data_IF_083636048905
#
_entry.id   IF_083636048905
#
_cell.length_a   1.000
_cell.length_b   1.000
_cell.length_c   1.000
_cell.angle_alpha   90.00
_cell.angle_beta   90.00
_cell.angle_gamma   90.00
#
_symmetry.space_group_name_H-M   'P 1'
#
loop_
_entity.id
_entity.type
_entity.pdbx_description
1 polymer ?
#
# COMPACT_ATOMS: atom_id res chain seq x y z
N UNK A 1 23.15 -34.32 18.33
CA UNK A 1 23.47 -33.05 18.50
C UNK A 1 22.16 -32.37 18.78
N UNK A 2 22.01 -31.11 20.65
CA UNK A 2 21.10 -30.83 20.95
C UNK A 2 20.13 -31.44 21.17
N UNK A 3 20.41 -32.73 22.00
CA UNK A 3 19.08 -33.79 22.96
C UNK A 3 18.97 -33.80 23.86
N UNK A 4 19.32 -32.89 24.74
CA UNK A 4 18.94 -32.37 26.02
C UNK A 4 18.30 -30.46 26.25
N UNK A 5 17.03 -30.24 26.74
CA UNK A 5 16.63 -28.92 26.32
C UNK A 5 17.60 -27.92 27.17
N UNK A 6 18.78 -28.48 27.46
CA UNK A 6 19.68 -27.38 27.78
C UNK A 6 20.55 -26.96 26.99
N UNK A 7 20.94 -28.32 25.88
CA UNK A 7 21.68 -28.02 24.24
C UNK A 7 20.87 -26.85 23.73
N UNK A 8 19.47 -27.36 23.42
CA UNK A 8 18.72 -26.24 22.87
C UNK A 8 18.75 -24.95 22.89
N UNK A 9 18.57 -25.03 24.41
CA UNK A 9 18.41 -23.34 24.97
C UNK A 9 19.90 -22.68 24.53
N UNK A 10 21.09 -23.57 24.86
CA UNK A 10 22.04 -22.85 24.37
C UNK A 10 22.28 -22.88 23.03
N UNK A 11 21.75 -23.78 21.96
CA UNK A 11 22.15 -23.16 20.66
C UNK A 11 21.14 -22.10 20.19
N UNK A 12 19.45 -22.06 20.55
CA UNK A 12 18.90 -21.15 20.22
C UNK A 12 19.51 -19.48 20.80
N UNK A 13 20.38 -19.69 22.43
CA UNK A 13 20.40 -18.16 22.43
C UNK A 13 21.80 -18.29 21.86
N UNK A 14 22.94 -18.89 21.03
CA UNK A 14 23.68 -18.77 19.98
C UNK A 14 23.09 -17.68 18.60
N UNK A 15 22.34 -18.27 17.94
CA UNK A 15 21.46 -18.17 17.09
C UNK A 15 20.96 -17.06 16.81
N UNK A 16 19.95 -16.53 18.36
CA UNK A 16 19.56 -15.13 18.90
C UNK A 16 20.70 -14.01 18.13
N UNK A 17 21.58 -14.50 18.84
CA UNK A 17 22.82 -13.33 19.06
C UNK A 17 23.60 -13.23 17.94
N UNK A 18 24.12 -14.96 16.91
CA UNK A 18 24.23 -14.54 15.67
C UNK A 18 23.18 -13.51 14.33
N UNK A 19 21.95 -13.60 15.01
CA UNK A 19 20.76 -12.96 14.08
C UNK A 19 21.38 -11.19 14.25
N UNK A 20 21.18 -11.30 15.74
CA UNK A 20 21.75 -9.62 15.91
C UNK A 20 23.02 -9.00 15.61
N UNK A 21 24.11 -9.98 15.89
CA UNK A 21 25.20 -9.65 15.01
C UNK A 21 25.33 -9.23 13.80
N UNK A 22 24.42 -10.11 13.06
CA UNK A 22 24.63 -9.66 11.73
C UNK A 22 23.68 -8.22 11.17
N UNK A 23 23.01 -7.75 12.14
CA UNK A 23 22.28 -6.49 11.97
C UNK A 23 23.43 -5.43 12.19
N UNK A 24 23.88 -5.57 13.13
CA UNK A 24 25.11 -5.02 14.21
C UNK A 24 26.42 -4.52 12.49
N UNK A 25 26.40 -5.58 11.98
CA UNK A 25 27.59 -6.05 11.26
C UNK A 25 27.28 -5.32 9.68
N UNK A 26 25.92 -5.32 9.51
CA UNK A 26 24.93 -5.41 7.95
C UNK A 26 24.22 -4.29 8.20
N UNK A 27 23.65 -3.16 8.60
CA UNK A 27 22.78 -2.33 8.86
C UNK A 27 21.50 -2.08 7.90
N UNK A 28 22.12 -2.42 6.40
CA UNK A 28 21.72 -2.53 5.12
C UNK A 28 21.42 -3.91 4.91
N UNK A 29 21.41 -4.63 5.61
CA UNK A 29 20.38 -6.23 5.55
C UNK A 29 19.03 -5.80 4.93
N UNK A 30 18.77 -6.11 3.55
CA UNK A 30 17.48 -5.77 2.68
C UNK A 30 16.20 -7.09 2.66
N UNK A 31 16.89 -8.43 2.77
CA UNK A 31 16.21 -9.60 3.05
C UNK A 31 16.54 -10.59 3.61
N UNK A 32 15.28 -11.38 3.83
CA UNK A 32 15.72 -12.45 4.96
C UNK A 32 15.00 -13.90 4.04
N UNK A 33 16.01 -15.12 4.48
CA UNK A 33 15.84 -16.01 3.37
C UNK A 33 15.73 -17.43 4.64
N UNK A 34 15.07 -18.35 3.48
CA UNK A 34 15.50 -19.82 4.94
C UNK A 34 16.57 -20.09 3.89
N UNK A 35 18.27 -20.75 4.03
CA UNK A 35 18.36 -22.09 3.31
C UNK A 35 18.11 -23.39 3.32
N UNK A 36 17.43 -23.93 2.74
CA UNK A 36 17.52 -25.56 2.56
C UNK A 36 18.54 -26.19 3.02
N UNK A 37 18.24 -26.80 4.11
CA UNK A 37 19.37 -27.68 5.15
C UNK A 37 18.55 -28.29 6.04
N UNK A 38 18.27 -29.51 5.73
CA UNK A 38 17.44 -30.30 7.01
C UNK A 38 18.49 -30.50 7.74
N UNK A 39 19.42 -30.63 8.29
CA UNK A 39 19.94 -31.32 9.29
C UNK A 39 21.48 -30.26 9.36
N UNK A 40 22.04 -30.14 10.06
CA UNK A 40 23.28 -29.49 10.87
C UNK A 40 24.40 -30.42 10.32
N UNK A 41 25.03 -29.71 9.02
CA UNK A 41 26.51 -30.26 8.23
C UNK A 41 27.62 -29.89 8.83
N UNK A 42 27.85 -28.73 9.40
CA UNK A 42 28.98 -28.12 9.72
C UNK A 42 28.61 -27.38 11.58
N UNK A 43 29.80 -27.51 11.75
CA UNK A 43 30.28 -27.00 13.34
C UNK A 43 30.18 -25.29 13.04
N UNK A 44 29.30 -24.35 12.24
CA UNK A 44 29.53 -22.95 12.33
C UNK A 44 27.81 -22.62 12.45
N UNK A 45 27.71 -21.21 12.58
CA UNK A 45 26.41 -20.45 12.34
C UNK A 45 25.55 -21.21 11.42
N UNK A 46 24.19 -21.38 11.66
CA UNK A 46 23.39 -21.85 10.67
C UNK A 46 23.02 -20.25 9.70
N UNK A 47 23.64 -18.95 10.61
CA UNK A 47 23.12 -17.68 10.01
C UNK A 47 24.15 -17.60 9.30
N UNK A 48 23.85 -16.76 7.77
CA UNK A 48 24.71 -16.86 6.57
C UNK A 48 24.52 -15.28 6.06
N UNK A 49 25.25 -14.94 5.99
CA UNK A 49 24.99 -12.90 5.62
C UNK A 49 26.17 -12.87 4.49
N UNK A 50 25.34 -12.82 2.87
CA UNK A 50 25.76 -12.86 1.59
C UNK A 50 25.44 -11.16 1.31
N UNK A 51 26.39 -10.40 1.11
CA UNK A 51 26.50 -8.70 0.54
C UNK A 51 25.45 -8.32 1.86
N UNK A 52 23.57 -8.19 1.48
CA UNK A 52 22.60 -7.79 1.82
C UNK A 52 21.68 -8.65 2.29
N UNK A 53 22.13 -9.71 2.29
CA UNK A 53 20.78 -11.11 1.95
C UNK A 53 21.51 -11.90 2.91
N UNK A 54 20.71 -11.62 4.45
CA UNK A 54 20.35 -12.71 5.76
C UNK A 54 19.69 -14.09 5.57
N UNK A 55 20.31 -14.89 5.71
CA UNK A 55 19.95 -16.60 5.28
C UNK A 55 19.91 -17.25 6.52
N UNK A 56 18.85 -17.67 7.33
CA UNK A 56 18.92 -19.43 8.20
C UNK A 56 18.52 -20.29 7.31
N UNK A 57 19.44 -21.38 7.84
CA UNK A 57 20.12 -22.36 7.38
C UNK A 57 18.44 -23.39 8.14
N UNK A 58 17.65 -24.01 7.30
CA UNK A 58 16.01 -24.69 8.04
C UNK A 58 16.35 -25.26 9.02
N UNK A 59 16.86 -25.95 9.20
CA UNK A 59 17.26 -27.19 10.35
C UNK A 59 17.25 -26.43 11.56
N UNK A 60 17.85 -25.39 11.91
CA UNK A 60 17.50 -24.37 13.13
C UNK A 60 16.42 -24.12 13.49
N UNK A 61 15.50 -24.23 12.53
CA UNK A 61 13.79 -23.37 12.85
C UNK A 61 12.90 -23.95 13.22
N UNK A 62 13.01 -25.04 13.49
CA UNK A 62 12.32 -26.22 14.60
C UNK A 62 13.07 -26.27 15.82
N UNK A 63 14.02 -25.84 16.32
CA UNK A 63 14.60 -25.39 17.35
C UNK A 63 14.52 -23.56 18.09
N UNK A 64 14.78 -23.18 16.80
CA UNK A 64 14.53 -21.65 17.26
C UNK A 64 13.05 -21.06 17.55
N UNK A 65 12.14 -21.23 16.66
CA UNK A 65 10.66 -21.00 16.22
C UNK A 65 10.22 -20.92 18.13
N UNK A 66 9.74 -22.60 18.17
CA UNK A 66 9.30 -22.91 19.88
C UNK A 66 9.86 -21.89 20.84
N UNK A 67 11.55 -22.06 20.47
CA UNK A 67 12.12 -21.56 22.07
C UNK A 67 11.84 -20.10 22.12
N UNK A 68 11.94 -18.97 20.97
CA UNK A 68 11.94 -17.82 21.06
C UNK A 68 10.20 -17.07 21.46
N UNK A 69 9.06 -18.36 20.93
CA UNK A 69 7.83 -18.26 20.84
C UNK A 69 7.31 -18.47 22.71
N UNK A 70 7.87 -19.75 22.99
CA UNK A 70 7.95 -20.17 24.11
C UNK A 70 8.45 -18.88 25.33
N UNK A 71 9.65 -18.18 25.33
CA UNK A 71 10.35 -17.17 25.90
C UNK A 71 9.21 -15.98 25.96
N UNK A 72 8.86 -15.67 25.10
CA UNK A 72 7.48 -14.21 24.75
C UNK A 72 6.41 -14.58 25.33
N UNK A 73 5.91 -15.93 25.52
CA UNK A 73 4.17 -16.66 26.12
C UNK A 73 4.87 -16.73 27.55
N UNK A 74 6.17 -17.01 27.63
CA UNK A 74 6.25 -16.84 29.89
C UNK A 74 6.60 -15.17 30.20
N UNK A 75 7.58 -14.73 29.36
CA UNK A 75 7.17 -13.05 29.59
C UNK A 75 5.89 -12.54 29.64
N UNK A 76 4.70 -13.05 28.92
CA UNK A 76 3.16 -12.42 28.82
C UNK A 76 2.49 -13.06 29.75
N UNK A 77 2.57 -14.73 30.41
CA UNK A 77 1.72 -15.20 31.07
C UNK A 77 2.25 -15.28 32.49
N UNK A 78 2.99 -15.62 32.89
CA UNK A 78 4.40 -15.45 33.95
C UNK A 78 5.00 -14.52 34.92
N UNK A 79 4.91 -13.06 33.80
CA UNK A 79 5.34 -11.97 34.29
C UNK A 79 6.95 -12.62 34.19
N UNK A 80 7.70 -13.28 33.40
CA UNK A 80 9.01 -13.71 33.74
C UNK A 80 9.95 -12.40 33.29
N UNK A 81 10.35 -11.69 34.25
CA UNK A 81 11.43 -10.66 33.45
C UNK A 81 12.18 -10.97 32.70
N UNK A 82 12.28 -10.61 31.14
CA UNK A 82 13.13 -10.71 30.44
C UNK A 82 13.98 -9.10 30.85
N UNK A 83 15.20 -8.35 30.01
CA UNK A 83 15.73 -7.42 30.11
C UNK A 83 15.07 -6.85 28.63
N UNK A 84 15.09 -5.68 28.57
CA UNK A 84 14.91 -5.06 27.02
C UNK A 84 15.31 -5.27 25.97
N UNK A 85 16.71 -5.63 26.17
CA UNK A 85 17.72 -5.90 24.96
C UNK A 85 17.10 -7.60 24.47
N UNK A 86 16.91 -8.19 25.75
CA UNK A 86 16.03 -9.43 25.28
C UNK A 86 15.46 -9.53 24.55
N UNK A 87 14.45 -8.53 24.86
CA UNK A 87 13.38 -8.70 24.59
C UNK A 87 13.38 -8.67 22.90
N UNK A 88 13.92 -7.43 22.60
CA UNK A 88 14.23 -6.85 21.55
C UNK A 88 14.73 -8.16 20.41
N UNK A 89 15.53 -9.19 20.68
CA UNK A 89 16.38 -9.73 20.33
C UNK A 89 15.14 -11.30 20.54
N UNK A 90 14.39 -11.69 21.11
CA UNK A 90 13.18 -12.50 21.37
C UNK A 90 12.16 -12.48 20.29
N UNK A 91 11.75 -11.11 20.02
CA UNK A 91 10.55 -10.76 18.99
C UNK A 91 10.98 -10.18 17.96
N UNK A 92 12.28 -9.61 17.89
CA UNK A 92 12.71 -9.64 16.45
C UNK A 92 13.00 -11.01 15.55
N UNK A 93 13.84 -11.69 16.14
CA UNK A 93 14.06 -13.79 15.72
C UNK A 93 12.44 -14.14 15.16
N UNK A 94 11.86 -13.73 16.56
CA UNK A 94 10.34 -14.29 15.85
C UNK A 94 9.78 -13.88 14.63
N UNK A 95 9.95 -12.61 15.02
CA UNK A 95 9.31 -12.19 13.55
C UNK A 95 9.91 -12.16 12.05
N UNK A 96 11.09 -12.30 12.07
CA UNK A 96 11.93 -12.77 11.09
C UNK A 96 11.58 -14.17 10.43
N UNK A 97 11.26 -15.14 11.50
CA UNK A 97 10.81 -16.47 11.11
C UNK A 97 9.14 -16.13 10.87
N UNK A 98 8.57 -15.52 11.45
CA UNK A 98 7.18 -15.70 11.38
C UNK A 98 6.18 -14.72 12.04
N UNK A 99 5.81 -13.43 10.92
CA UNK A 99 5.62 -11.80 11.48
C UNK A 99 4.18 -12.57 11.62
N UNK A 100 3.19 -13.56 11.85
CA UNK A 100 1.81 -13.33 11.78
C UNK A 100 1.64 -13.70 13.40
N UNK A 101 2.82 -12.95 14.35
CA UNK A 101 2.48 -13.64 15.69
C UNK A 101 1.99 -11.89 16.56
N UNK A 102 0.65 -11.55 16.49
CA UNK A 102 0.32 -10.55 16.88
C UNK A 102 1.06 -10.04 18.60
N UNK A 103 1.17 -11.14 19.17
CA UNK A 103 1.97 -10.52 20.74
C UNK A 103 3.27 -10.49 20.51
N UNK A 104 4.18 -9.88 19.59
CA UNK A 104 5.79 -9.86 19.42
C UNK A 104 5.14 -8.36 18.71
N UNK A 105 4.75 -8.03 18.01
CA UNK A 105 4.43 -7.13 17.31
C UNK A 105 3.61 -5.91 18.99
N UNK A 106 2.85 -6.34 19.63
CA UNK A 106 2.20 -5.74 20.76
C UNK A 106 3.18 -5.27 21.84
N UNK A 107 4.55 -6.92 21.95
CA UNK A 107 5.39 -6.46 22.72
C UNK A 107 6.13 -5.52 22.40
N UNK A 108 6.75 -5.14 20.88
CA UNK A 108 7.56 -4.18 20.14
C UNK A 108 6.69 -2.68 20.18
N UNK A 109 5.51 -2.66 19.88
CA UNK A 109 4.75 -1.37 20.63
C UNK A 109 4.86 -0.83 21.89
N UNK A 110 4.89 -1.90 22.72
CA UNK A 110 5.45 -1.58 23.79
C UNK A 110 6.52 -1.00 24.60
N UNK A 111 7.49 -1.44 23.72
CA UNK A 111 9.50 -1.05 23.49
C UNK A 111 8.97 0.14 23.05
N UNK A 112 8.36 0.37 21.68
CA UNK A 112 8.48 1.94 21.43
C UNK A 112 7.72 2.88 22.02
N UNK A 113 6.98 2.63 22.91
CA UNK A 113 6.09 3.53 23.46
C UNK A 113 6.89 4.01 24.48
N UNK A 114 7.83 2.60 25.47
CA UNK A 114 8.68 3.15 26.47
C UNK A 114 10.05 4.18 26.18
N UNK A 115 10.37 4.09 25.15
CA UNK A 115 11.67 5.26 24.05
C UNK A 115 12.77 4.27 23.83
N UNK A 116 12.01 2.76 24.25
CA UNK A 116 13.45 1.50 23.96
C UNK A 116 13.94 1.47 22.73
N UNK A 117 12.78 0.98 21.73
CA UNK A 117 12.84 0.73 20.67
C UNK A 117 12.27 2.16 19.50
N UNK A 118 13.69 1.82 18.84
CA UNK A 118 13.14 3.19 17.46
C UNK A 118 12.66 2.85 16.96
N UNK A 119 11.55 3.69 16.38
CA UNK A 119 10.19 3.15 15.55
C UNK A 119 10.97 2.82 14.31
N UNK A 120 12.15 3.95 13.25
CA UNK A 120 12.14 3.72 12.22
C UNK A 120 12.95 2.23 12.04
N UNK A 121 13.99 1.96 12.71
CA UNK A 121 14.59 0.46 13.36
C UNK A 121 13.44 -0.31 12.91
N UNK A 122 12.17 -0.03 13.68
CA UNK A 122 11.23 -0.78 13.76
C UNK A 122 10.39 -1.41 12.53
N UNK A 123 10.08 0.14 11.60
CA UNK A 123 9.69 -0.17 9.98
C UNK A 123 10.67 -1.21 9.32
N UNK A 124 11.59 -1.12 9.88
CA UNK A 124 13.25 -1.89 8.99
C UNK A 124 12.99 -3.16 9.04
N UNK A 125 12.49 -4.10 10.30
CA UNK A 125 12.43 -4.82 10.67
C UNK A 125 11.15 -5.72 10.28
N UNK A 126 10.03 -5.15 9.77
CA UNK A 126 8.69 -5.03 9.54
C UNK A 126 8.85 -5.16 7.37
N UNK A 127 9.65 -4.23 7.50
CA UNK A 127 10.47 -4.83 5.57
C UNK A 127 10.83 -5.74 5.50
N UNK A 128 11.73 -6.37 6.46
CA UNK A 128 12.43 -7.31 6.22
C UNK A 128 11.62 -8.81 6.34
N UNK A 129 10.42 -8.95 7.31
CA UNK A 129 9.57 -9.86 7.32
C UNK A 129 8.54 -9.69 5.76
N UNK A 130 8.16 -8.73 5.49
CA UNK A 130 7.47 -8.80 3.94
C UNK A 130 8.36 -9.39 2.52
N UNK A 131 9.68 -9.15 3.09
CA UNK A 131 10.37 -10.30 1.77
C UNK A 131 10.14 -11.32 1.65
N UNK A 132 9.78 -11.95 2.86
CA UNK A 132 9.42 -13.67 2.87
C UNK A 132 7.75 -13.91 3.13
N UNK A 133 7.24 -12.77 3.63
CA UNK A 133 5.87 -12.86 4.24
C UNK A 133 4.75 -11.53 3.43
N UNK A 134 5.03 -11.39 2.12
CA UNK A 134 4.73 -10.30 1.99
C UNK A 134 2.99 -9.88 1.90
N UNK A 135 2.19 -10.98 2.48
CA UNK A 135 1.21 -10.63 2.68
C UNK A 135 0.66 -10.81 4.37
N UNK A 136 1.87 -10.48 4.73
CA UNK A 136 1.78 -10.22 6.24
C UNK A 136 0.79 -9.76 6.71
N UNK A 137 -0.68 -9.63 7.32
CA UNK A 137 -1.45 -8.75 7.88
C UNK A 137 -1.31 -8.10 9.09
N UNK A 138 -0.79 -8.89 10.00
CA UNK A 138 -0.18 -8.56 11.25
C UNK A 138 1.54 -7.73 10.78
N UNK A 139 1.88 -7.71 10.03
CA UNK A 139 2.85 -6.56 9.75
C UNK A 139 2.67 -5.40 9.44
N UNK A 140 1.43 -5.13 8.52
CA UNK A 140 1.08 -3.80 8.08
C UNK A 140 0.30 -3.37 9.12
N UNK A 141 -0.39 -4.00 9.51
CA UNK A 141 -1.05 -3.46 10.64
C UNK A 141 0.34 -2.62 11.65
N UNK A 142 0.97 -3.44 12.12
CA UNK A 142 2.25 -2.38 12.46
C UNK A 142 2.74 -1.39 12.18
N UNK A 143 2.58 -1.73 10.81
CA UNK A 143 3.29 -0.22 9.78
C UNK A 143 2.81 0.77 9.78
N UNK A 144 1.15 0.60 10.03
CA UNK A 144 0.63 1.60 10.33
C UNK A 144 0.45 2.33 11.62
N UNK A 145 0.63 1.79 12.16
CA UNK A 145 0.42 2.09 13.84
C UNK A 145 1.60 3.20 14.23
N UNK A 146 2.98 2.26 13.54
CA UNK A 146 4.17 2.85 13.89
C UNK A 146 3.88 4.42 12.96
N UNK A 147 3.51 4.04 11.69
CA UNK A 147 3.39 5.50 11.01
C UNK A 147 2.75 6.24 11.43
N UNK A 148 1.40 6.09 12.18
CA UNK A 148 0.86 6.99 13.00
C UNK A 148 1.44 7.98 14.36
N UNK A 149 2.26 6.96 14.57
CA UNK A 149 3.13 7.49 16.04
C UNK A 149 4.15 8.53 15.63
N UNK A 150 4.61 8.27 14.26
CA UNK A 150 5.69 9.20 13.84
C UNK A 150 5.14 10.21 12.89
N UNK A 151 3.73 10.81 12.07
CA UNK A 151 3.16 11.62 12.46
C UNK A 151 2.75 12.73 13.77
N UNK A 152 2.41 11.83 14.80
CA UNK A 152 1.60 12.06 15.85
C UNK A 152 3.15 13.03 16.13
N UNK A 153 3.95 12.88 16.31
CA UNK A 153 5.17 13.02 17.01
C UNK A 153 6.04 14.17 16.25
N UNK A 154 5.39 14.17 15.07
CA UNK A 154 5.75 15.52 14.31
C UNK A 154 4.98 16.81 14.33
N UNK A 155 3.33 16.78 14.81
CA UNK A 155 2.82 17.66 14.67
C UNK A 155 2.84 18.37 16.21
N UNK A 156 3.34 17.76 17.42
CA UNK A 156 4.09 18.39 18.74
C UNK A 156 4.61 19.66 18.07
N UNK A 157 3.64 21.24 18.83
CA UNK A 157 4.52 21.96 19.13
C UNK A 157 5.57 21.91 19.70
N UNK A 158 7.01 22.01 18.64
CA UNK A 158 8.08 21.55 19.16
C UNK A 158 8.58 23.02 19.95
N UNK A 159 8.47 23.57 21.22
CA UNK A 159 8.59 24.69 22.29
C UNK A 159 10.68 24.71 21.98
N UNK A 160 10.83 25.44 20.90
CA UNK A 160 12.22 25.60 21.17
C UNK A 160 12.75 26.44 19.43
N UNK A 161 13.24 27.32 19.70
CA UNK A 161 14.09 27.80 18.54
C UNK A 161 13.20 29.03 17.09
N UNK A 162 13.46 30.06 16.76
CA UNK A 162 12.83 30.70 15.57
C UNK A 162 13.85 30.44 15.00
N UNK A 163 14.01 29.67 13.89
CA UNK A 163 14.63 29.49 12.87
C UNK A 163 14.45 28.27 11.89
N UNK A 164 13.66 28.61 10.42
CA UNK A 164 13.59 27.65 9.93
C UNK A 164 12.12 26.05 9.90
N UNK A 165 11.36 26.58 10.74
CA UNK A 165 10.60 25.26 11.02
C UNK A 165 9.49 24.72 10.53
N UNK A 166 9.68 25.34 9.31
CA UNK A 166 8.56 24.91 8.37
C UNK A 166 8.76 24.01 7.22
N UNK A 167 10.04 23.69 6.99
CA UNK A 167 10.61 22.81 5.53
C UNK A 167 11.28 21.19 6.29
N UNK A 168 11.81 21.23 7.60
CA UNK A 168 11.71 19.80 8.21
C UNK A 168 10.90 18.91 8.37
N UNK A 169 9.57 19.19 8.94
CA UNK A 169 8.29 18.16 8.66
C UNK A 169 7.98 17.65 7.52
N UNK A 170 7.69 18.95 6.41
CA UNK A 170 7.70 18.51 5.06
C UNK A 170 8.63 17.15 4.75
N UNK A 171 10.12 17.35 4.96
CA UNK A 171 11.00 16.67 4.48
C UNK A 171 10.88 14.97 4.66
N UNK A 172 10.75 15.13 5.67
CA UNK A 172 10.53 13.82 6.93
C UNK A 172 9.05 12.82 6.53
N UNK A 173 8.17 13.89 6.00
CA UNK A 173 6.73 13.34 5.56
C UNK A 173 7.31 12.76 4.31
N UNK A 174 7.51 13.31 3.24
CA UNK A 174 7.99 12.87 1.96
C UNK A 174 8.68 11.78 2.10
N UNK A 175 9.69 11.64 2.66
CA UNK A 175 10.47 10.72 2.80
C UNK A 175 9.86 9.47 3.31
N UNK A 176 9.06 9.42 4.61
CA UNK A 176 8.38 8.57 4.98
C UNK A 176 7.33 7.84 3.81
N UNK A 177 6.59 9.16 2.82
CA UNK A 177 5.55 8.25 1.69
C UNK A 177 6.66 7.23 0.94
N UNK A 178 7.95 7.97 0.48
CA UNK A 178 8.55 7.59 -0.46
C UNK A 178 9.23 5.84 -0.01
N UNK A 179 9.74 6.10 0.84
CA UNK A 179 10.34 4.06 2.02
C UNK A 179 8.66 3.93 1.51
N UNK A 180 7.74 4.17 2.38
CA UNK A 180 6.86 3.20 2.55
C UNK A 180 6.49 2.60 1.10
N UNK A 181 5.75 3.37 0.39
CA UNK A 181 5.43 3.42 -1.22
C UNK A 181 6.57 2.47 -1.91
N UNK A 182 8.03 2.62 -1.92
CA UNK A 182 9.06 1.42 -2.05
C UNK A 182 8.67 0.23 -1.16
N UNK A 183 8.52 -0.43 -0.15
CA UNK A 183 7.84 -1.09 0.56
C UNK A 183 6.78 -1.73 0.00
N UNK A 184 5.57 -1.15 -0.08
CA UNK A 184 4.15 -1.78 -1.04
C UNK A 184 4.53 -1.92 -2.54
N UNK A 185 5.69 -1.32 -2.77
CA UNK A 185 5.76 -2.16 -4.53
C UNK A 185 7.01 -3.13 -4.30
N UNK A 186 7.56 -3.24 -3.78
CA UNK A 186 8.82 -4.28 -3.01
C UNK A 186 7.43 -5.68 -2.58
N UNK A 187 6.73 -5.21 -1.78
CA UNK A 187 5.73 -6.52 -1.73
C UNK A 187 4.83 -7.15 -2.51
N UNK A 188 4.37 -6.23 -3.21
CA UNK A 188 3.39 -6.02 -4.84
C UNK A 188 3.59 -7.19 -5.61
N UNK A 189 5.14 -7.29 -6.02
CA UNK A 189 6.41 -6.93 -6.62
C UNK A 189 6.40 -9.13 -6.59
N UNK A 190 6.48 -9.22 -5.10
CA UNK A 190 6.79 -10.90 -4.52
C UNK A 190 5.61 -11.48 -4.66
N UNK A 191 4.37 -11.22 -4.79
CA UNK A 191 3.03 -11.65 -4.31
C UNK A 191 2.03 -11.11 -5.40
N UNK A 192 1.40 -11.68 -6.43
CA UNK A 192 0.70 -11.48 -7.43
C UNK A 192 -0.76 -11.26 -6.23
N UNK A 193 -1.57 -10.54 -6.84
CA UNK A 193 -2.56 -9.64 -6.13
C UNK A 193 -2.83 -9.74 -4.87
N UNK A 194 -1.71 -9.12 -4.26
CA UNK A 194 -1.10 -9.08 -2.89
C UNK A 194 -1.92 -7.36 -2.26
N UNK A 195 -3.25 -7.97 -2.03
CA UNK A 195 -4.53 -7.17 -1.64
C UNK A 195 -3.85 -6.42 -0.51
N UNK A 196 -3.06 -7.20 0.70
CA UNK A 196 -2.50 -6.04 1.88
C UNK A 196 -1.64 -5.07 1.57
N UNK A 197 -0.61 -5.27 0.11
CA UNK A 197 0.34 -4.18 -0.17
C UNK A 197 -0.51 -3.34 -0.80
N UNK A 198 -1.44 -3.02 -1.74
CA UNK A 198 -2.07 -2.35 -2.38
C UNK A 198 -3.38 -1.91 -1.44
N UNK A 199 -3.73 -2.16 -0.65
CA UNK A 199 -4.85 -1.28 0.60
C UNK A 199 -3.79 -0.71 1.60
N UNK A 200 -2.44 -1.21 1.49
CA UNK A 200 -1.97 -0.12 2.87
C UNK A 200 -1.15 0.89 1.62
N UNK A 201 -0.96 0.64 0.87
CA UNK A 201 -0.63 2.05 -0.37
C UNK A 201 -1.73 2.84 -0.25
N UNK A 202 -2.96 2.33 -0.69
CA UNK A 202 -4.12 3.17 -0.12
C UNK A 202 -4.18 4.13 0.72
N UNK A 203 -4.01 3.71 1.69
CA UNK A 203 -3.79 3.65 3.64
C UNK A 203 -2.92 5.12 3.40
N UNK A 204 -1.34 4.52 2.63
CA UNK A 204 -0.57 5.95 2.59
C UNK A 204 -0.81 7.22 1.89
N UNK A 205 -1.06 6.96 0.89
CA UNK A 205 -1.89 8.25 0.10
C UNK A 205 -2.62 8.64 1.00
N UNK A 206 -4.08 7.93 1.67
CA UNK A 206 -5.12 8.90 2.43
C UNK A 206 -4.49 9.53 4.08
N UNK A 207 -3.81 8.99 4.28
CA UNK A 207 -3.17 9.13 5.92
C UNK A 207 -2.08 9.75 6.02
N UNK A 208 -1.24 9.55 5.11
CA UNK A 208 0.06 10.19 5.16
C UNK A 208 0.23 11.39 4.08
N UNK A 209 0.00 11.31 2.79
CA UNK A 209 0.09 11.94 1.82
C UNK A 209 -0.91 13.15 1.50
N UNK A 210 -2.52 12.65 2.50
CA UNK A 210 -3.49 13.60 2.52
C UNK A 210 -4.13 13.50 1.23
N UNK A 211 -3.80 12.54 0.37
CA UNK A 211 -4.46 12.80 -1.04
C UNK A 211 -4.13 13.96 -2.07
N UNK A 212 -2.24 14.26 -1.68
CA UNK A 212 -1.72 15.54 -2.31
C UNK A 212 -2.26 14.90 -3.55
N UNK A 213 -2.45 16.06 -4.68
CA UNK A 213 -2.65 15.83 -6.07
C UNK A 213 -2.02 15.58 -7.15
N UNK A 214 -0.58 16.68 -6.52
CA UNK A 214 1.10 15.68 -7.35
C UNK A 214 1.17 14.16 -7.59
N UNK A 215 1.53 13.75 -5.86
CA UNK A 215 1.13 12.30 -5.71
C UNK A 215 0.28 11.18 -5.90
N UNK A 216 -0.74 11.72 -6.63
CA UNK A 216 -1.60 11.24 -7.18
C UNK A 216 -1.24 10.72 -8.63
N UNK A 217 -1.22 11.88 -9.22
CA UNK A 217 -0.34 11.81 -10.24
C UNK A 217 0.15 11.15 -11.02
N UNK A 218 1.58 11.07 -10.29
CA UNK A 218 2.96 10.64 -10.37
C UNK A 218 2.53 8.95 -9.73
N UNK A 219 1.71 8.77 -8.95
CA UNK A 219 1.55 7.54 -8.81
C UNK A 219 0.39 6.41 -9.90
N UNK A 220 -0.75 7.51 -10.68
CA UNK A 220 -1.06 7.23 -11.61
C UNK A 220 -0.06 6.69 -13.26
N UNK A 221 0.77 7.89 -13.31
CA UNK A 221 2.19 7.14 -14.35
C UNK A 221 2.72 6.34 -14.05
N UNK A 222 3.34 6.21 -12.94
CA UNK A 222 4.39 5.29 -12.57
C UNK A 222 3.94 3.51 -12.28
N UNK A 223 2.44 3.52 -12.01
CA UNK A 223 2.14 2.37 -12.01
C UNK A 223 1.23 1.47 -13.17
N UNK A 224 1.43 2.51 -14.41
CA UNK A 224 1.07 2.65 -16.09
C UNK A 224 2.14 1.35 -16.31
N UNK A 225 3.14 1.25 -16.20
CA UNK A 225 3.90 -0.11 -16.65
C UNK A 225 3.88 -0.93 -15.80
N UNK A 226 3.83 -0.85 -14.35
CA UNK A 226 3.64 -2.44 -13.81
C UNK A 226 2.31 -3.00 -13.89
N UNK A 227 1.26 -2.01 -14.08
CA UNK A 227 -0.34 -2.98 -14.89
C UNK A 227 -0.13 -3.52 -15.86
N UNK A 228 1.03 -2.79 -16.74
CA UNK A 228 1.12 -3.61 -18.26
C UNK A 228 2.24 -4.99 -17.96
N UNK A 229 2.61 -5.00 -16.86
CA UNK A 229 3.54 -6.59 -16.66
C UNK A 229 2.74 -7.37 -16.05
N UNK A 230 1.67 -6.59 -15.01
CA UNK A 230 0.43 -7.64 -14.13
C UNK A 230 -0.85 -7.52 -14.86
N UNK A 231 -1.10 -7.74 -16.17
CA UNK A 231 -2.52 -7.71 -16.58
C UNK A 231 -3.94 -9.04 -16.04
N UNK A 232 -3.20 -9.18 -15.12
CA UNK A 232 -4.30 -10.26 -14.03
C UNK A 232 -4.45 -9.91 -13.02
N UNK A 233 -3.29 -8.69 -12.08
CA UNK A 233 -3.90 -8.27 -10.91
C UNK A 233 -4.81 -7.59 -10.80
N UNK A 234 -5.72 -8.15 -9.81
CA UNK A 234 -7.37 -6.84 -9.52
C UNK A 234 -6.76 -6.11 -8.47
N UNK A 235 -5.66 -6.40 -7.53
CA UNK A 235 -5.24 -5.53 -6.47
C UNK A 235 -4.64 -4.30 -6.70
N UNK A 236 -3.80 -4.53 -8.16
CA UNK A 236 -2.84 -3.44 -8.68
C UNK A 236 -4.18 -2.34 -9.18
N UNK A 237 -4.65 -2.71 -10.32
CA UNK A 237 -5.94 -1.89 -11.29
C UNK A 237 -7.11 -1.77 -10.30
N UNK A 238 -7.25 -2.40 -9.15
CA UNK A 238 -7.85 -1.54 -8.18
C UNK A 238 -7.21 0.11 -7.46
N UNK A 239 -6.27 -0.32 -7.35
CA UNK A 239 -5.42 0.74 -7.09
C UNK A 239 -5.65 2.08 -7.98
N UNK A 240 -5.21 1.27 -9.47
CA UNK A 240 -5.54 2.59 -10.06
C UNK A 240 -7.18 3.00 -10.19
N UNK A 241 -7.88 2.66 -10.00
CA UNK A 241 -9.39 2.72 -9.83
C UNK A 241 -9.68 4.22 -8.88
N UNK A 242 -8.75 3.72 -8.20
CA UNK A 242 -8.60 4.47 -6.84
C UNK A 242 -8.23 5.65 -6.72
N UNK A 243 -7.02 5.91 -7.66
CA UNK A 243 -6.05 6.96 -7.80
C UNK A 243 -7.39 8.06 -8.87
N UNK A 244 -7.88 7.24 -10.02
CA UNK A 244 -8.92 8.25 -10.74
C UNK A 244 -9.94 8.39 -10.37
N UNK A 245 -10.49 7.71 -9.06
CA UNK A 245 -11.72 8.83 -8.16
C UNK A 245 -11.04 9.49 -7.22
N UNK A 246 -9.88 9.17 -6.81
CA UNK A 246 -9.67 10.58 -5.97
C UNK A 246 -9.15 11.60 -6.77
N UNK A 247 -8.25 11.87 -7.95
CA UNK A 247 -8.05 12.97 -8.36
C UNK A 247 -9.67 13.57 -9.06
N UNK A 248 -10.75 12.90 -9.37
CA UNK A 248 -11.80 13.07 -9.81
C UNK A 248 -12.68 13.77 -9.00
N UNK A 249 -12.68 13.20 -7.58
CA UNK A 249 -12.93 14.00 -6.25
C UNK A 249 -12.23 15.15 -5.68
N UNK A 250 -10.73 15.65 -5.69
CA UNK A 250 -10.59 16.81 -5.81
C UNK A 250 -10.42 17.69 -6.77
N UNK A 251 -10.82 17.66 -7.41
CA UNK A 251 -11.12 18.68 -8.83
C UNK A 251 -12.18 19.19 -8.64
N UNK A 252 -13.43 18.10 -8.02
CA UNK A 252 -14.82 18.69 -7.70
C UNK A 252 -14.72 19.35 -6.51
N UNK A 253 -13.95 18.87 -5.83
CA UNK A 253 -13.93 20.05 -4.24
C UNK A 253 -13.42 21.01 -4.54
N UNK A 254 -12.13 21.20 -5.60
CA UNK A 254 -11.69 22.50 -5.68
C UNK A 254 -12.62 24.09 -6.50
N UNK A 255 -13.67 23.18 -7.49
CA UNK A 255 -14.43 23.68 -7.68
C UNK A 255 -15.33 24.33 -7.05
N UNK A 256 -16.11 23.44 -5.97
CA UNK A 256 -17.02 23.80 -5.13
C UNK A 256 -16.22 25.17 -4.25
N UNK A 257 -15.22 25.30 -3.70
CA UNK A 257 -14.66 26.13 -2.94
C UNK A 257 -14.07 27.24 -3.72
N UNK A 258 -14.19 27.17 -5.01
CA UNK A 258 -13.91 28.75 -5.62
C UNK A 258 -15.33 29.09 -5.82
N UNK A 259 -16.20 28.73 -6.22
CA UNK A 259 -17.68 28.94 -6.13
C UNK A 259 -18.17 29.75 -5.05
N UNK A 260 -17.70 29.48 -3.74
CA UNK A 260 -18.08 29.77 -2.30
C UNK A 260 -17.44 31.26 -1.80
N UNK A 261 -16.23 31.44 -2.73
CA UNK A 261 -15.66 32.90 -2.38
C UNK A 261 -15.94 33.78 -3.91
N UNK A 262 -16.96 34.00 -3.47
CA UNK A 262 -17.25 35.43 -4.46
C UNK A 262 -17.43 36.54 -3.20
N UNK A 263 -17.40 36.46 -2.35
CA UNK A 263 -17.62 37.86 -1.44
C UNK A 263 -16.42 38.43 -0.89
N UNK A 264 -15.97 39.67 -1.98
CA UNK A 264 -15.18 40.51 -1.48
C UNK A 264 -14.96 41.67 -3.28
N UNK A 265 -15.93 41.90 -3.59
CA UNK A 265 -15.84 43.21 -4.77
C UNK A 265 -16.86 44.16 -3.88
N UNK A 266 -15.25 44.72 -2.74
CA UNK A 266 -15.49 46.12 -2.69
C UNK A 266 -14.70 47.52 -3.87
N UNK A 267 -15.37 48.61 -4.27
CA UNK A 267 -14.94 49.07 -5.91
C UNK A 267 -13.92 50.35 -4.63
N UNK A 268 -12.52 50.04 -4.65
CA UNK A 268 -11.84 51.38 -4.30
C UNK A 268 -10.74 51.35 -5.49
N UNK A 269 -11.37 52.79 -6.11
CA UNK A 269 -10.54 53.78 -7.04
C UNK A 269 -8.95 53.58 -7.28
N UNK A 270 -8.53 53.76 -8.51
CA UNK A 270 -7.49 53.45 -9.54
C UNK A 270 -6.36 54.56 -8.67
N UNK A 271 -5.06 54.30 -8.66
CA UNK A 271 -4.13 54.66 -9.86
C UNK A 271 -2.81 53.70 -9.74
N UNK A 272 -2.82 53.50 -10.85
CA UNK A 272 -1.28 52.78 -11.46
C UNK A 272 0.23 52.56 -10.71
N UNK A 273 0.75 51.75 -10.89
CA UNK A 273 2.48 51.13 -10.76
C UNK A 273 2.38 50.31 -9.76
N UNK A 274 3.08 49.16 -10.38
CA UNK A 274 4.14 48.87 -10.92
C UNK A 274 3.68 47.32 -11.43
N UNK A 275 4.22 47.41 -12.50
CA UNK A 275 4.69 45.74 -13.63
C UNK A 275 5.49 45.06 -12.99
N UNK A 276 5.40 44.34 -11.56
CA UNK A 276 5.82 43.40 -11.32
C UNK A 276 4.86 41.89 -11.37
N UNK A 277 5.14 41.62 -12.67
CA UNK A 277 5.23 40.13 -13.06
C UNK A 277 4.68 38.77 -11.73
N UNK A 278 3.58 39.81 -10.89
CA UNK A 278 3.49 38.27 -9.99
C UNK A 278 2.94 37.34 -11.01
N UNK A 279 4.28 35.95 -11.25
CA UNK A 279 4.26 34.71 -11.37
C UNK A 279 3.15 34.06 -10.98
N UNK A 280 1.73 34.66 -11.09
CA UNK A 280 0.12 33.74 -10.89
C UNK A 280 0.93 32.03 -11.44
N UNK A 281 1.42 31.22 -10.28
CA UNK A 281 1.30 29.94 -10.44
C UNK A 281 0.07 29.19 -10.05
N UNK A 282 -0.68 29.57 -11.28
CA UNK A 282 -1.57 29.17 -11.45
C UNK A 282 -0.70 27.45 -11.95
N UNK A 283 -1.54 26.65 -10.54
CA UNK A 283 -1.66 25.07 -10.49
C UNK A 283 -1.75 24.39 -12.43
N UNK A 284 -1.84 23.67 -12.88
CA UNK A 284 -2.30 23.15 -13.99
C UNK A 284 -3.77 22.70 -13.31
N UNK A 285 -5.23 22.70 -14.03
CA UNK A 285 -6.20 22.26 -13.87
C UNK A 285 -6.03 21.11 -14.33
N UNK A 286 -6.59 19.90 -13.10
CA UNK A 286 -6.29 18.50 -14.12
C UNK A 286 -7.06 18.49 -15.38
N UNK A 287 -6.37 18.55 -16.12
CA UNK A 287 -8.19 17.49 -17.55
C UNK A 287 -8.38 16.03 -17.09
N UNK A 288 -8.91 15.98 -16.28
CA UNK A 288 -9.66 14.82 -15.95
C UNK A 288 -10.47 13.87 -17.90
N UNK A 289 -11.40 14.61 -18.48
CA UNK A 289 -11.69 14.08 -19.44
C UNK A 289 -10.36 13.60 -20.17
N UNK A 290 -9.21 14.11 -20.57
CA UNK A 290 -8.09 13.19 -21.32
C UNK A 290 -7.51 12.81 -20.39
N UNK A 291 -7.49 12.59 -19.15
CA UNK A 291 -6.87 11.50 -18.00
C UNK A 291 -7.27 10.06 -18.24
N UNK A 292 -9.19 10.01 -18.13
CA UNK A 292 -9.97 9.07 -18.32
C UNK A 292 -9.45 8.25 -20.44
N UNK A 293 -9.64 9.50 -20.92
CA UNK A 293 -9.31 9.26 -22.24
C UNK A 293 -8.01 8.06 -22.58
N UNK A 294 -7.33 8.16 -21.77
CA UNK A 294 -5.71 7.79 -21.61
C UNK A 294 -5.85 6.27 -21.18
N UNK A 295 -6.60 6.48 -20.20
CA UNK A 295 -6.70 5.66 -19.04
C UNK A 295 -7.63 4.29 -20.14
N UNK A 296 -8.74 4.73 -21.16
CA UNK A 296 -9.46 3.87 -21.55
C UNK A 296 -8.67 3.19 -22.86
N UNK A 297 -7.56 4.28 -23.63
CA UNK A 297 -6.57 3.44 -24.65
C UNK A 297 -5.65 2.62 -23.90
N UNK A 298 -5.59 2.52 -22.51
CA UNK A 298 -4.51 1.66 -21.89
C UNK A 298 -5.48 0.60 -21.86
N UNK A 299 -6.45 0.69 -21.16
CA UNK A 299 -7.26 -0.75 -20.85
C UNK A 299 -7.50 -1.17 -22.45
N UNK A 300 -7.57 -0.51 -23.32
CA UNK A 300 -7.97 -1.24 -24.86
C UNK A 300 -6.71 -2.01 -25.29
N UNK A 301 -5.50 -1.20 -25.36
CA UNK A 301 -4.50 -1.69 -25.65
C UNK A 301 -4.25 -3.40 -24.92
N UNK A 302 -3.85 -3.52 -23.55
CA UNK A 302 -4.05 -4.45 -23.06
C UNK A 302 -5.25 -5.44 -23.32
N UNK A 303 -6.27 -5.36 -23.58
CA UNK A 303 -7.55 -5.87 -23.80
C UNK A 303 -6.95 -6.81 -25.10
N UNK A 304 -6.56 -5.88 -25.90
CA UNK A 304 -6.39 -6.08 -27.40
C UNK A 304 -4.99 -6.74 -27.52
N UNK A 305 -4.21 -7.09 -26.58
CA UNK A 305 -2.82 -7.87 -26.43
C UNK A 305 -2.88 -8.74 -25.90
N UNK A 306 -4.22 -9.48 -24.57
CA UNK A 306 -3.71 -9.98 -24.22
C UNK A 306 -5.19 -10.28 -23.18
N UNK A 307 -6.03 -10.95 -24.12
CA UNK A 307 -7.25 -11.67 -24.84
C UNK A 307 -7.17 -13.08 -23.63
N UNK A 308 -8.82 -12.51 -22.83
CA UNK A 308 -8.94 -13.90 -21.48
C UNK A 308 -8.64 -13.34 -20.22
N UNK A 309 -8.56 -11.93 -19.87
CA UNK A 309 -7.96 -11.41 -18.26
C UNK A 309 -9.25 -10.64 -18.06
N UNK A 310 -10.05 -11.32 -17.04
CA UNK A 310 -11.50 -10.80 -16.54
C UNK A 310 -11.13 -9.65 -15.98
N UNK A 311 -9.65 -9.01 -15.24
CA UNK A 311 -9.11 -7.56 -14.35
C UNK A 311 -9.54 -6.62 -15.53
N UNK A 312 -8.85 -6.97 -17.08
CA UNK A 312 -9.35 -6.14 -18.01
C UNK A 312 -10.59 -5.46 -18.06
N UNK A 313 -11.08 -6.21 -18.12
CA UNK A 313 -12.46 -5.98 -18.38
C UNK A 313 -13.15 -5.49 -17.34
N UNK A 314 -13.00 -6.01 -15.82
CA UNK A 314 -13.06 -4.98 -14.72
C UNK A 314 -12.75 -3.92 -14.22
N UNK A 315 -11.81 -3.41 -15.39
CA UNK A 315 -11.28 -1.98 -15.22
C UNK A 315 -11.60 -1.27 -16.50
N UNK A 316 -11.84 -1.22 -17.28
CA UNK A 316 -12.41 -0.74 -18.09
C UNK A 316 -13.77 -0.40 -17.87
N UNK A 317 -14.69 -1.17 -17.58
CA UNK A 317 -15.91 -1.08 -16.59
C UNK A 317 -16.22 0.41 -15.45
N UNK A 318 -14.72 -0.29 -14.73
CA UNK A 318 -14.69 1.26 -14.03
C UNK A 318 -14.12 2.46 -14.53
N UNK A 319 -13.74 2.20 -15.44
CA UNK A 319 -12.97 4.20 -16.16
C UNK A 319 -14.56 4.53 -17.16
N UNK A 320 -15.02 3.44 -17.82
CA UNK A 320 -16.23 3.56 -18.43
C UNK A 320 -17.36 3.86 -17.22
N UNK A 321 -17.41 3.55 -16.12
CA UNK A 321 -18.88 4.27 -14.87
C UNK A 321 -17.88 5.52 -14.41
N UNK A 322 -16.63 5.55 -14.52
CA UNK A 322 -16.06 7.12 -13.91
C UNK A 322 -16.64 7.88 -14.77
N UNK A 323 -16.29 7.93 -16.56
CA UNK A 323 -16.65 8.77 -17.51
C UNK A 323 -17.94 8.88 -17.37
N UNK A 324 -18.93 7.94 -17.69
CA UNK A 324 -20.19 8.15 -17.39
C UNK A 324 -21.04 9.14 -16.58
N UNK A 325 -19.90 8.78 -15.05
CA UNK A 325 -20.35 9.87 -14.32
C UNK A 325 -20.06 11.30 -13.97
N UNK A 326 -18.56 11.89 -14.06
CA UNK A 326 -18.14 12.90 -14.69
C UNK A 326 -19.37 13.85 -15.57
N UNK A 327 -19.57 12.91 -16.99
CA UNK A 327 -20.19 13.73 -17.73
C UNK A 327 -21.79 14.10 -17.94
N UNK A 328 -22.59 13.40 -16.56
CA UNK A 328 -23.62 13.08 -16.26
C UNK A 328 -23.77 14.34 -14.92
N UNK A 329 -22.74 14.95 -14.83
CA UNK A 329 -22.72 16.34 -13.59
C UNK A 329 -23.00 15.35 -11.93
N UNK A 330 -22.78 14.18 -11.97
CA UNK A 330 -23.17 13.37 -11.07
C UNK A 330 -22.25 13.74 -9.78
N UNK A 331 -22.59 13.96 -8.80
CA UNK A 331 -21.48 13.36 -7.16
C UNK A 331 -21.80 12.05 -7.46
N UNK A 332 -19.98 11.93 -7.60
CA UNK A 332 -19.55 10.42 -6.72
C UNK A 332 -20.09 10.09 -5.94
N UNK A 333 -21.17 10.19 -5.09
CA UNK A 333 -21.35 9.99 -3.66
C UNK A 333 -21.62 8.81 -2.76
N UNK A 334 -20.96 7.67 -3.32
CA UNK A 334 -21.45 5.98 -2.83
C UNK A 334 -20.26 5.47 -3.04
N UNK A 335 -20.03 4.64 -2.12
CA UNK A 335 -19.16 3.33 -1.69
C UNK A 335 -18.33 2.95 -2.50
N UNK A 336 -17.17 3.01 -1.36
CA UNK A 336 -16.05 1.67 -1.26
C UNK A 336 -15.52 2.72 0.20
N UNK A 337 -16.06 2.54 1.62
CA UNK A 337 -14.88 2.82 2.42
C UNK A 337 -14.05 1.73 2.72
N UNK A 338 -12.78 1.99 2.92
CA UNK A 338 -11.59 0.93 3.11
C UNK A 338 -10.95 1.28 4.51
N UNK A 339 -11.96 0.81 5.06
CA UNK A 339 -11.78 1.17 6.52
C UNK A 339 -12.10 2.28 7.52
N UNK A 340 -13.95 2.28 7.40
CA UNK A 340 -14.54 3.14 8.02
C UNK A 340 -14.33 2.62 9.84
N UNK A 341 -13.43 3.34 10.29
CA UNK A 341 -13.62 3.27 11.77
C UNK A 341 -14.68 2.41 12.90
N UNK A 342 -14.20 1.36 13.19
CA UNK A 342 -14.77 0.60 14.07
C UNK A 342 -14.37 -1.27 14.03
N UNK A 343 -13.94 -1.09 15.24
CA UNK A 343 -13.77 -2.42 16.29
C UNK A 343 -13.13 -3.90 15.37
N UNK A 344 -12.10 -3.92 16.12
CA UNK A 344 -11.09 -5.33 15.57
C UNK A 344 -11.72 -6.22 15.42
N UNK A 345 -13.04 -7.14 15.24
CA UNK A 345 -13.38 -8.34 15.46
C UNK A 345 -14.21 -9.02 14.96
N UNK A 346 -14.37 -8.31 13.26
CA UNK A 346 -15.13 -8.95 12.29
C UNK A 346 -14.81 -8.61 11.19
N UNK A 347 -13.49 -9.28 10.82
CA UNK A 347 -12.88 -8.61 9.33
C UNK A 347 -13.45 -10.29 8.29
N UNK A 348 -14.65 -10.08 7.62
CA UNK A 348 -15.22 -10.87 7.06
C UNK A 348 -14.62 -10.55 5.63
N UNK A 349 -14.21 -11.16 4.78
CA UNK A 349 -13.72 -10.58 3.50
C UNK A 349 -15.61 -10.71 2.87
N UNK A 350 -16.21 -10.14 2.17
CA UNK A 350 -16.95 -9.81 1.11
C UNK A 350 -16.66 -9.73 -0.43
N UNK A 351 -16.65 -10.55 -0.85
CA UNK A 351 -16.68 -10.40 -2.47
C UNK A 351 -17.99 -10.20 -3.02
N UNK A 352 -19.03 -9.31 -2.89
CA UNK A 352 -19.74 -8.92 -3.36
C UNK A 352 -19.37 -7.80 -4.13
N UNK A 353 -18.95 -8.37 -5.41
CA UNK A 353 -19.18 -7.28 -6.71
C UNK A 353 -21.20 -6.67 -6.58
N UNK A 354 -20.64 -5.26 -6.06
CA UNK A 354 -22.05 -4.71 -5.63
C UNK A 354 -22.27 -4.24 -6.75
N UNK A 355 -23.03 -4.30 -7.68
CA UNK A 355 -23.47 -3.52 -8.65
C UNK A 355 -23.60 -2.14 -8.77
N UNK A 356 -22.81 -1.51 -9.56
CA UNK A 356 -23.16 0.07 -9.75
C UNK A 356 -24.72 -0.15 -10.85
N UNK A 357 -25.29 0.53 -9.58
CA UNK A 357 -26.65 0.70 -10.10
C UNK A 357 -27.73 2.30 -10.11
N UNK A 358 -26.94 3.14 -10.31
CA UNK A 358 -27.96 4.15 -10.40
C UNK A 358 -27.59 5.13 -11.53
N UNK A 359 -28.57 5.15 -12.54
CA UNK A 359 -28.27 5.81 -13.89
C UNK A 359 -28.52 7.29 -13.86
N UNK A 360 -27.58 8.19 -14.83
CA UNK A 360 -27.88 9.70 -14.88
C UNK A 360 -27.90 9.47 -16.52
N UNK A 361 -28.60 10.38 -16.71
CA UNK A 361 -28.72 10.87 -18.65
C UNK A 361 -27.60 10.53 -19.72
N UNK A 362 -28.38 9.45 -20.19
CA UNK A 362 -27.11 8.58 -21.27
C UNK A 362 -26.30 9.18 -22.00
N UNK A 363 -25.48 9.21 -21.12
CA UNK A 363 -24.15 9.65 -22.91
C UNK A 363 -24.07 8.85 -23.60
N UNK A 364 -24.92 9.64 -24.88
CA UNK A 364 -24.70 8.34 -25.94
C UNK A 364 -23.35 8.33 -26.96
N UNK A 365 -22.73 9.24 -27.05
CA UNK A 365 -21.74 8.86 -27.69
C UNK A 365 -20.93 7.93 -27.29
N UNK A 366 -20.28 8.44 -25.58
CA UNK A 366 -19.66 7.04 -25.24
C UNK A 366 -19.94 5.87 -25.19
N UNK A 367 -21.43 5.33 -25.07
CA UNK A 367 -22.32 4.34 -25.28
C UNK A 367 -21.80 3.49 -26.57
N UNK A 368 -22.37 4.07 -27.97
CA UNK A 368 -22.05 4.15 -29.48
C UNK A 368 -20.55 3.56 -29.41
N UNK A 369 -19.38 4.01 -28.76
CA UNK A 369 -17.79 3.46 -28.48
C UNK A 369 -17.59 2.27 -28.31
N UNK A 370 -18.55 2.22 -26.88
CA UNK A 370 -18.48 1.16 -25.73
C UNK A 370 -18.72 -0.30 -27.09
N UNK A 371 -19.80 -0.34 -27.51
CA UNK A 371 -20.77 -1.03 -28.70
C UNK A 371 -19.73 -1.32 -29.45
N UNK A 372 -19.16 -0.80 -29.92
CA UNK A 372 -18.44 -0.89 -31.68
C UNK A 372 -16.93 -1.69 -30.89
N UNK A 373 -16.53 -1.40 -29.66
CA UNK A 373 -15.26 -1.89 -29.22
C UNK A 373 -15.69 -3.55 -29.09
N UNK A 374 -16.91 -3.65 -28.44
CA UNK A 374 -17.24 -4.86 -27.82
C UNK A 374 -17.28 -5.86 -29.47
N UNK A 375 -18.11 -5.02 -30.35
CA UNK A 375 -18.29 -5.56 -31.54
C UNK A 375 -17.04 -6.41 -32.08
N UNK A 376 -15.80 -5.20 -32.56
CA UNK A 376 -14.70 -6.02 -32.79
C UNK A 376 -13.94 -6.37 -32.01
N UNK A 377 -14.25 -6.86 -30.98
CA UNK A 377 -13.48 -7.71 -29.75
C UNK A 377 -14.32 -8.71 -30.23
N UNK A 378 -15.39 -8.98 -30.64
CA UNK A 378 -16.47 -10.44 -30.56
C UNK A 378 -16.41 -11.04 -32.32
N UNK A 379 -16.01 -10.05 -33.32
CA UNK A 379 -15.56 -9.72 -34.17
C UNK A 379 -14.52 -11.21 -34.50
N UNK A 380 -13.36 -10.44 -34.10
CA UNK A 380 -12.17 -11.58 -34.12
C UNK A 380 -11.67 -12.07 -33.29
N UNK A 381 -12.45 -12.42 -32.08
CA UNK A 381 -12.40 -13.14 -30.80
C UNK A 381 -11.70 -14.28 -31.08
N UNK A 382 -10.48 -15.13 -31.16
CA UNK A 382 -10.16 -16.60 -30.63
C UNK A 382 -10.46 -17.40 -29.78
N UNK A 383 -10.34 -16.36 -28.43
CA UNK A 383 -10.31 -16.78 -26.81
C UNK A 383 -12.12 -17.07 -26.55
N UNK A 384 -12.27 -18.19 -25.97
CA UNK A 384 -13.35 -18.59 -25.25
C UNK A 384 -13.95 -17.12 -24.16
N UNK A 385 -12.57 -17.08 -23.04
CA UNK A 385 -12.80 -16.47 -21.94
C UNK A 385 -13.43 -15.24 -22.43
N UNK A 386 -12.25 -14.41 -23.72
CA UNK A 386 -12.31 -13.12 -24.07
C UNK A 386 -14.05 -13.19 -24.26
N UNK A 387 -14.21 -13.62 -25.28
CA UNK A 387 -15.81 -13.60 -25.46
C UNK A 387 -17.07 -13.56 -24.43
N UNK A 388 -16.83 -14.15 -23.59
CA UNK A 388 -17.46 -14.11 -22.53
C UNK A 388 -17.39 -13.39 -21.40
N UNK A 389 -16.13 -12.65 -21.35
CA UNK A 389 -16.35 -11.14 -21.23
C UNK A 389 -16.76 -10.28 -21.58
N UNK A 390 -16.24 -9.83 -22.36
CA UNK A 390 -17.20 -9.38 -23.68
C UNK A 390 -18.27 -9.38 -23.51
N UNK A 391 -18.88 -10.12 -23.64
CA UNK A 391 -20.63 -10.77 -23.43
C UNK A 391 -21.03 -10.29 -22.37
N UNK A 392 -20.21 -10.37 -21.45
CA UNK A 392 -21.25 -9.98 -19.84
C UNK A 392 -21.14 -8.42 -20.09
N UNK A 393 -19.67 -7.44 -20.08
CA UNK A 393 -20.03 -6.60 -20.58
C UNK A 393 -20.83 -5.66 -21.58
N UNK A 394 -21.03 -6.22 -22.05
CA UNK A 394 -22.23 -5.85 -23.04
C UNK A 394 -23.65 -5.61 -22.30
N UNK A 395 -23.70 -6.96 -21.73
CA UNK A 395 -24.92 -7.03 -20.92
C UNK A 395 -25.30 -5.42 -19.59
N UNK A 396 -23.70 -5.29 -19.32
CA UNK A 396 -23.68 -4.72 -18.24
C UNK A 396 -23.92 -3.36 -18.91
N UNK A 397 -23.72 -2.76 -20.09
CA UNK A 397 -24.07 -1.72 -21.06
C UNK A 397 -25.37 -1.57 -20.93
N UNK A 398 -26.41 -2.13 -20.93
CA UNK A 398 -27.75 -2.25 -21.47
C UNK A 398 -28.31 -1.89 -19.92
N UNK A 399 -27.73 -2.12 -19.26
CA UNK A 399 -28.16 -1.68 -18.05
C UNK A 399 -27.76 0.10 -17.55
N UNK A 400 -27.38 0.51 -18.29
CA UNK A 400 -27.15 2.06 -18.00
C UNK A 400 -27.76 2.75 -19.06
N UNK A 401 -28.38 2.35 -20.00
CA UNK A 401 -29.32 3.02 -21.11
C UNK A 401 -30.85 2.54 -20.33
N UNK A 402 -31.04 2.07 -19.42
CA UNK A 402 -32.51 1.39 -18.92
C UNK A 402 -32.54 2.70 -17.49
#
# INVERSE_FOLDING_TARGET
MAETSEEVAVLVQRVVKDITNAFRRNPHIDEIGLIPCPEARYNRSPIVLVENKLGVESWCVKFLLPYVHNKLLLYRTRKQWLNRDELIDVTCTLLLLNPDFTTAWNVRKELILSGTLNPIKDLHLGKLALTKFPKSPETWIHRRWVLQQLIQETSLPSFVTKGNLGTIPTERAQRLIQEEMEVCGEAAGRYPSNYNAWSHRIWVLQHLAKLDVKILLDELSSTKHWASMHVSDHSGFHYRQFLLKSLISQTVIDSSVMEQNPLRSEPALVPPKDEEAAVSTEEPRINLPHLLEEEVEFSTDLIDSYPGHETLWCHRRHIFYLQHHLNAGSQLSQAMEVDGLNDSSKQGYSQETKRLKRTPVPDSLGLEMEHRFIDQVLSTCRNVEQARFASAYRKWLVTLSQ
#
